data_IF_780377308925
#
_entry.id   IF_780377308925
#
_cell.length_a   1.000
_cell.length_b   1.000
_cell.length_c   1.000
_cell.angle_alpha   90.00
_cell.angle_beta   90.00
_cell.angle_gamma   90.00
#
_symmetry.space_group_name_H-M   'P 1'
#
loop_
_entity.id
_entity.type
_entity.pdbx_description
1 polymer ?
#
# COMPACT_ATOMS: atom_id res chain seq x y z
N UNK A 1 -2.36 4.72 34.29
CA UNK A 1 -1.79 4.85 33.58
C UNK A 1 -0.74 3.85 33.31
N UNK A 2 -0.95 2.86 32.06
CA UNK A 2 -0.19 1.80 31.71
C UNK A 2 1.45 2.12 31.38
N UNK A 3 2.05 1.52 31.50
CA UNK A 3 3.65 1.90 32.05
C UNK A 3 3.86 1.58 30.16
N UNK A 4 4.33 2.36 29.22
CA UNK A 4 4.35 2.21 27.88
C UNK A 4 5.86 2.01 28.34
N UNK A 5 6.65 0.12 27.63
CA UNK A 5 7.96 0.19 27.14
C UNK A 5 8.34 1.01 26.52
N UNK A 6 9.01 2.25 27.22
CA UNK A 6 10.48 2.41 25.95
C UNK A 6 11.31 1.15 25.47
N UNK A 7 10.66 1.14 24.25
CA UNK A 7 11.41 1.14 23.24
C UNK A 7 13.07 0.14 23.72
N UNK A 8 13.29 -0.55 24.00
CA UNK A 8 14.23 -1.55 23.71
C UNK A 8 13.97 -2.95 22.96
N UNK A 9 14.16 -2.82 22.14
CA UNK A 9 14.03 -4.10 20.50
C UNK A 9 13.62 -5.33 21.40
N UNK A 10 14.77 -5.36 21.86
CA UNK A 10 14.84 -6.97 22.43
C UNK A 10 13.39 -7.03 23.37
N UNK A 11 12.84 -6.72 23.74
CA UNK A 11 11.75 -6.37 24.97
C UNK A 11 10.49 -7.25 23.39
N UNK A 12 10.79 -6.51 22.84
CA UNK A 12 9.56 -6.58 21.60
C UNK A 12 9.79 -7.96 20.96
N UNK A 13 10.76 -8.20 20.72
CA UNK A 13 11.24 -9.22 20.08
C UNK A 13 10.71 -10.75 20.90
N UNK A 14 11.03 -10.83 21.92
CA UNK A 14 11.35 -12.02 22.95
C UNK A 14 9.32 -11.83 23.01
N UNK A 15 8.38 -10.81 23.12
CA UNK A 15 7.09 -10.70 22.84
C UNK A 15 6.37 -11.58 21.51
N UNK A 16 7.24 -10.97 20.33
CA UNK A 16 6.92 -11.56 19.40
C UNK A 16 7.03 -13.04 19.02
N UNK A 17 8.49 -13.88 19.55
CA UNK A 17 8.54 -15.14 19.58
C UNK A 17 7.42 -15.78 20.31
N UNK A 18 7.34 -15.28 21.83
CA UNK A 18 6.35 -15.75 22.34
C UNK A 18 5.06 -16.00 21.87
N UNK A 19 4.78 -15.25 20.83
CA UNK A 19 3.42 -14.81 20.57
C UNK A 19 3.04 -16.04 18.87
N UNK A 20 4.25 -16.18 18.42
CA UNK A 20 4.52 -17.36 17.10
C UNK A 20 4.35 -18.54 17.53
N UNK A 21 5.35 -19.05 18.88
CA UNK A 21 5.06 -19.99 19.32
C UNK A 21 4.25 -21.35 19.65
N UNK A 22 2.94 -20.35 20.47
CA UNK A 22 1.58 -20.53 20.91
C UNK A 22 2.15 -22.03 22.10
N UNK A 23 3.32 -22.07 22.84
CA UNK A 23 3.87 -22.81 24.03
C UNK A 23 4.98 -22.04 24.47
N UNK A 24 4.99 -22.64 25.86
CA UNK A 24 5.50 -21.79 27.07
C UNK A 24 6.95 -22.11 26.70
N UNK A 25 8.04 -20.78 26.56
CA UNK A 25 9.19 -20.82 26.20
C UNK A 25 10.41 -20.49 27.36
N UNK A 26 11.38 -21.41 27.64
CA UNK A 26 12.09 -21.00 28.54
C UNK A 26 13.49 -20.28 27.98
N UNK A 27 13.88 -19.12 28.95
CA UNK A 27 15.49 -18.57 28.64
C UNK A 27 16.12 -19.27 27.54
N UNK A 28 16.85 -20.52 27.67
CA UNK A 28 17.63 -21.27 26.85
C UNK A 28 16.75 -20.97 25.12
N UNK A 29 15.68 -21.80 25.10
CA UNK A 29 15.24 -21.74 23.97
C UNK A 29 14.87 -20.28 23.14
N UNK A 30 14.52 -19.61 24.08
CA UNK A 30 14.19 -18.10 23.13
C UNK A 30 15.50 -17.03 23.04
N UNK A 31 16.03 -17.93 23.71
CA UNK A 31 18.28 -17.18 23.35
C UNK A 31 18.33 -17.83 22.00
N UNK A 32 17.81 -19.31 21.89
CA UNK A 32 17.92 -19.80 20.69
C UNK A 32 17.35 -18.49 19.77
N UNK A 33 16.00 -18.48 19.54
CA UNK A 33 15.64 -18.06 18.60
C UNK A 33 15.62 -16.54 18.73
N UNK A 34 16.29 -15.93 19.52
CA UNK A 34 16.72 -14.58 19.25
C UNK A 34 18.02 -14.34 18.18
N UNK A 35 19.09 -15.35 18.61
CA UNK A 35 19.57 -15.19 18.56
C UNK A 35 20.00 -15.55 16.56
N UNK A 36 18.60 -16.75 16.14
CA UNK A 36 18.20 -16.56 14.64
C UNK A 36 17.66 -15.49 13.73
N UNK A 37 17.26 -14.53 14.86
CA UNK A 37 16.42 -13.14 14.64
C UNK A 37 17.47 -11.84 14.52
N UNK A 38 18.82 -12.27 14.77
CA UNK A 38 19.87 -10.54 14.78
C UNK A 38 20.81 -10.51 16.58
N UNK A 39 20.00 -10.98 17.40
CA UNK A 39 19.52 -10.45 18.99
C UNK A 39 20.68 -12.05 19.60
N UNK A 40 22.08 -11.70 19.49
CA UNK A 40 22.80 -12.90 20.73
C UNK A 40 22.99 -11.95 21.97
N UNK A 41 22.02 -13.04 22.55
CA UNK A 41 22.02 -13.15 23.75
C UNK A 41 22.06 -13.69 25.02
N UNK A 42 22.61 -14.07 25.98
CA UNK A 42 23.14 -14.90 26.79
C UNK A 42 21.79 -15.55 27.31
N UNK A 43 21.43 -17.33 28.10
CA UNK A 43 20.54 -17.43 29.20
C UNK A 43 19.47 -16.56 29.61
N UNK A 44 21.30 -16.04 30.62
CA UNK A 44 20.85 -15.29 31.87
C UNK A 44 20.50 -13.65 31.14
N UNK A 45 20.77 -13.40 30.48
CA UNK A 45 20.22 -11.87 29.90
C UNK A 45 18.41 -12.22 29.67
N UNK A 46 18.41 -12.81 28.89
CA UNK A 46 17.25 -13.04 28.47
C UNK A 46 15.92 -13.77 29.73
N UNK A 47 16.32 -14.08 30.31
CA UNK A 47 15.74 -14.44 31.64
C UNK A 47 15.47 -13.04 32.35
N UNK A 48 16.63 -11.94 32.62
CA UNK A 48 16.43 -10.78 32.98
C UNK A 48 15.20 -9.79 32.15
N UNK A 49 14.74 -10.28 31.03
CA UNK A 49 14.22 -9.57 30.20
C UNK A 49 12.74 -10.13 30.50
N UNK A 50 12.59 -11.29 30.90
CA UNK A 50 11.10 -12.15 30.80
C UNK A 50 10.83 -12.04 32.42
N UNK A 51 12.27 -11.75 33.31
CA UNK A 51 11.04 -11.21 34.70
C UNK A 51 10.99 -10.08 34.88
N UNK A 52 11.35 -9.29 34.14
CA UNK A 52 10.68 -7.76 33.82
C UNK A 52 9.55 -7.57 32.95
N UNK A 53 9.06 -8.79 31.90
CA UNK A 53 7.93 -8.50 31.29
C UNK A 53 6.85 -9.50 32.65
N UNK A 54 7.35 -10.43 32.97
CA UNK A 54 6.73 -10.94 34.18
C UNK A 54 5.63 -9.69 35.07
N UNK A 55 6.63 -8.86 35.57
CA UNK A 55 6.78 -7.46 36.59
C UNK A 55 5.81 -6.29 35.52
N UNK A 56 5.79 -6.64 34.39
CA UNK A 56 4.87 -5.56 33.38
C UNK A 56 3.64 -6.26 33.53
N UNK A 57 3.53 -7.30 33.79
CA UNK A 57 2.33 -8.47 33.52
C UNK A 57 1.93 -8.58 31.52
N UNK A 58 3.07 -8.84 31.35
CA UNK A 58 3.23 -9.16 29.48
C UNK A 58 3.21 -10.63 29.78
N UNK A 59 4.24 -11.12 30.33
CA UNK A 59 4.50 -12.38 30.69
C UNK A 59 3.95 -13.04 31.88
N UNK A 60 3.92 -14.33 31.48
CA UNK A 60 3.31 -15.26 32.71
C UNK A 60 4.09 -16.60 32.92
N UNK A 61 4.45 -17.07 34.13
CA UNK A 61 5.76 -18.06 34.08
C UNK A 61 4.14 -19.73 34.11
N UNK A 62 4.90 -20.52 33.56
CA UNK A 62 3.59 -21.76 33.49
C UNK A 62 4.81 -22.68 33.93
N UNK A 63 4.96 -23.13 35.35
CA UNK A 63 6.10 -23.94 36.03
C UNK A 63 7.04 -23.93 35.50
N UNK A 64 7.77 -24.72 35.18
CA UNK A 64 9.00 -25.23 34.84
C UNK A 64 9.27 -25.05 33.44
N UNK A 65 8.27 -25.08 32.45
CA UNK A 65 8.25 -25.04 30.80
C UNK A 65 8.65 -23.75 30.32
N UNK A 66 8.43 -22.59 31.01
CA UNK A 66 8.54 -21.54 30.32
C UNK A 66 7.55 -20.32 30.84
N UNK A 67 7.44 -19.78 29.81
CA UNK A 67 6.48 -18.16 29.83
C UNK A 67 5.47 -18.06 28.79
N UNK A 68 4.42 -18.10 29.05
CA UNK A 68 3.07 -17.79 28.33
C UNK A 68 2.74 -16.20 28.08
N UNK A 69 2.37 -15.12 26.80
CA UNK A 69 1.83 -14.19 26.91
C UNK A 69 0.08 -14.15 27.68
N UNK A 70 0.64 -12.88 28.52
CA UNK A 70 -0.76 -12.61 28.97
C UNK A 70 -1.71 -11.86 27.93
N UNK A 71 -3.37 -11.81 28.13
CA UNK A 71 -4.08 -11.08 27.51
C UNK A 71 -3.10 -9.18 27.24
N UNK A 72 -2.37 -8.85 27.75
CA UNK A 72 -1.91 -7.15 28.23
C UNK A 72 -0.53 -7.54 27.23
N UNK A 73 -0.06 -8.71 27.17
CA UNK A 73 1.30 -8.74 26.80
C UNK A 73 0.98 -9.36 25.16
N UNK A 74 0.07 -9.91 24.27
CA UNK A 74 -0.40 -10.34 23.24
C UNK A 74 -0.78 -9.12 22.60
N UNK A 75 -1.57 -7.80 23.34
CA UNK A 75 -1.92 -6.34 22.92
C UNK A 75 -1.07 -5.84 22.69
N UNK A 76 0.23 -5.85 23.72
CA UNK A 76 1.33 -5.28 23.61
C UNK A 76 2.43 -5.53 22.23
N UNK A 77 2.38 -7.09 21.92
CA UNK A 77 2.98 -7.45 21.38
C UNK A 77 2.81 -7.00 19.52
N UNK A 78 1.37 -7.07 19.97
CA UNK A 78 0.41 -6.19 18.68
C UNK A 78 0.65 -4.87 17.91
N UNK A 79 0.63 -4.11 18.99
CA UNK A 79 1.00 -2.67 19.42
C UNK A 79 2.30 -2.17 18.85
N UNK A 80 3.26 -2.98 19.32
CA UNK A 80 4.66 -2.92 18.95
C UNK A 80 4.73 -2.79 17.44
N UNK A 81 4.36 -4.12 16.76
CA UNK A 81 3.99 -4.65 15.52
C UNK A 81 3.84 -3.23 14.90
N UNK A 82 2.38 -2.67 14.54
CA UNK A 82 1.89 -1.75 14.58
C UNK A 82 2.76 -0.36 14.68
N UNK A 83 3.54 -0.01 15.65
CA UNK A 83 4.81 1.38 15.91
C UNK A 83 5.78 0.82 14.77
N UNK A 84 6.74 -0.01 14.70
CA UNK A 84 7.24 -1.00 13.67
C UNK A 84 7.00 -0.89 12.35
N UNK A 85 5.71 -0.79 12.11
CA UNK A 85 5.20 -0.91 10.77
C UNK A 85 4.66 0.94 10.15
N UNK A 86 4.43 1.78 10.81
CA UNK A 86 4.36 2.64 11.11
C UNK A 86 5.52 3.43 9.77
N UNK A 87 4.84 4.27 9.03
CA UNK A 87 5.43 5.19 7.81
C UNK A 87 6.36 3.34 6.82
N UNK A 88 6.31 2.50 7.16
CA UNK A 88 6.47 1.20 6.39
C UNK A 88 6.23 0.91 5.32
N UNK A 89 4.79 1.36 4.93
CA UNK A 89 3.96 1.36 3.53
C UNK A 89 4.86 2.84 2.98
N UNK A 90 4.55 4.34 3.32
CA UNK A 90 5.51 5.59 2.70
C UNK A 90 6.77 4.96 2.51
N UNK A 91 7.42 4.46 3.50
CA UNK A 91 8.98 4.42 3.05
C UNK A 91 9.02 3.42 2.04
N UNK A 92 8.44 2.20 1.88
CA UNK A 92 8.49 1.13 0.69
C UNK A 92 7.96 1.70 -0.52
N UNK A 93 6.90 2.99 -1.12
CA UNK A 93 6.32 2.99 -1.81
C UNK A 93 7.56 4.38 -2.47
N UNK A 94 8.08 5.28 -1.37
CA UNK A 94 9.32 6.27 -1.90
C UNK A 94 10.51 5.37 -2.65
N UNK A 95 10.90 4.62 -1.37
CA UNK A 95 11.70 3.55 -2.65
C UNK A 95 11.49 2.98 -3.78
N UNK A 96 10.52 2.70 -4.06
CA UNK A 96 9.92 2.52 -5.65
C UNK A 96 9.93 3.62 -6.81
N UNK A 97 9.42 4.58 -5.66
CA UNK A 97 9.27 5.98 -6.83
C UNK A 97 10.77 6.00 -7.31
N UNK A 98 11.92 6.33 -6.65
CA UNK A 98 13.37 6.00 -6.79
C UNK A 98 13.71 4.89 -7.46
N UNK A 99 13.24 3.89 -7.31
CA UNK A 99 13.93 2.44 -8.09
C UNK A 99 13.02 2.94 -9.59
N UNK A 100 12.13 3.26 -9.78
CA UNK A 100 11.33 3.02 -11.19
C UNK A 100 11.66 4.12 -12.02
N UNK A 101 12.33 3.31 -13.47
CA UNK A 101 13.33 3.60 -14.14
C UNK A 101 12.40 4.50 -15.75
N UNK A 102 10.62 4.46 -15.53
CA UNK A 102 10.21 5.06 -16.73
C UNK A 102 10.66 6.58 -16.79
N UNK A 103 10.94 6.76 -18.29
CA UNK A 103 10.69 7.59 -19.07
C UNK A 103 9.89 8.30 -20.00
N UNK A 104 8.53 9.19 -19.83
CA UNK A 104 7.21 9.35 -20.65
C UNK A 104 7.90 10.37 -22.11
N UNK A 105 9.02 10.40 -21.92
CA UNK A 105 9.40 11.26 -23.46
C UNK A 105 9.41 9.86 -24.32
N UNK A 106 10.28 8.96 -23.85
CA UNK A 106 10.54 7.68 -24.77
C UNK A 106 9.75 6.58 -24.45
N UNK A 107 8.67 6.65 -23.49
CA UNK A 107 7.99 5.54 -23.22
C UNK A 107 8.59 4.28 -22.74
N UNK A 108 9.78 3.99 -22.14
CA UNK A 108 10.62 2.97 -21.73
C UNK A 108 11.22 3.31 -19.93
N UNK A 109 11.79 1.98 -20.33
CA UNK A 109 12.04 2.18 -18.82
C UNK A 109 10.94 1.28 -17.53
N UNK A 110 11.11 1.35 -16.36
CA UNK A 110 10.52 0.29 -15.48
C UNK A 110 8.75 1.30 -14.47
N UNK A 111 8.11 0.52 -14.51
CA UNK A 111 6.98 1.18 -13.82
C UNK A 111 6.85 0.52 -12.67
N UNK A 112 6.67 0.89 -10.94
CA UNK A 112 5.93 0.41 -10.09
C UNK A 112 4.52 -0.11 -10.41
N UNK A 113 4.33 -1.47 -9.95
CA UNK A 113 2.71 -2.13 -10.10
C UNK A 113 2.48 -2.81 -8.71
N UNK A 114 1.88 -2.79 -8.62
CA UNK A 114 0.69 -3.75 -7.46
C UNK A 114 0.50 -5.21 -7.68
N UNK A 115 0.44 -5.80 -7.68
CA UNK A 115 0.12 -7.42 -7.46
C UNK A 115 -1.33 -7.72 -7.05
N UNK A 116 -1.88 -8.31 -7.43
CA UNK A 116 -3.13 -8.78 -7.22
C UNK A 116 -3.35 -10.17 -7.22
N UNK A 117 -4.04 -10.69 -6.25
CA UNK A 117 -4.36 -12.28 -5.95
C UNK A 117 -5.16 -12.73 -6.00
N UNK A 118 -5.98 -13.69 -7.07
CA UNK A 118 -7.39 -13.84 -7.04
C UNK A 118 -7.16 -15.59 -7.29
N UNK A 119 -8.46 -16.08 -6.99
CA UNK A 119 -8.72 -17.70 -7.15
C UNK A 119 -8.38 -18.19 -8.92
N UNK A 120 -8.34 -18.70 -9.44
CA UNK A 120 -8.04 -18.86 -10.88
C UNK A 120 -9.81 -19.19 -11.15
N UNK A 121 -10.71 -19.46 -10.70
CA UNK A 121 -12.19 -19.53 -10.93
C UNK A 121 -12.72 -18.31 -11.08
N UNK A 122 -12.12 -17.34 -10.30
CA UNK A 122 -13.11 -16.25 -10.27
C UNK A 122 -12.08 -15.29 -11.48
N UNK A 123 -11.04 -15.45 -12.19
CA UNK A 123 -10.64 -14.46 -12.81
C UNK A 123 -11.25 -14.22 -14.05
N UNK A 124 -11.99 -15.05 -14.82
CA UNK A 124 -13.24 -14.18 -15.86
C UNK A 124 -13.75 -13.08 -15.16
N UNK A 125 -14.51 -12.96 -14.27
CA UNK A 125 -14.92 -11.68 -13.16
C UNK A 125 -14.60 -10.72 -12.84
N UNK A 126 -13.48 -10.93 -12.49
CA UNK A 126 -12.37 -10.16 -12.23
C UNK A 126 -11.91 -9.17 -13.05
N UNK A 127 -11.58 -9.76 -14.22
CA UNK A 127 -11.04 -9.37 -15.74
C UNK A 127 -11.83 -8.62 -15.86
N UNK A 128 -13.40 -8.81 -15.79
CA UNK A 128 -14.15 -8.34 -16.94
C UNK A 128 -14.35 -7.23 -15.56
N UNK A 129 -14.51 -7.35 -14.51
CA UNK A 129 -14.73 -5.53 -13.57
C UNK A 129 -13.37 -5.04 -13.87
N UNK A 130 -12.28 -5.32 -14.22
CA UNK A 130 -11.14 -4.23 -14.62
C UNK A 130 -11.11 -3.54 -16.02
N UNK A 131 -11.86 -4.48 -17.20
CA UNK A 131 -12.15 -3.94 -18.11
C UNK A 131 -12.75 -3.04 -18.18
N UNK A 132 -13.60 -3.26 -17.44
CA UNK A 132 -14.83 -1.87 -17.69
C UNK A 132 -14.20 -0.74 -17.04
N UNK A 133 -13.55 -0.75 -15.99
CA UNK A 133 -12.70 0.54 -14.97
C UNK A 133 -11.53 1.01 -16.26
N UNK A 134 -11.26 0.22 -16.96
CA UNK A 134 -10.19 0.94 -18.20
C UNK A 134 -10.78 1.23 -19.01
N UNK A 135 -12.02 0.59 -19.60
CA UNK A 135 -12.77 1.36 -20.51
C UNK A 135 -13.46 2.62 -20.28
N UNK A 136 -13.77 2.64 -18.99
CA UNK A 136 -13.98 3.96 -18.38
C UNK A 136 -13.37 5.11 -17.98
N UNK A 137 -11.58 4.95 -18.36
CA UNK A 137 -10.69 5.73 -17.87
C UNK A 137 -10.32 6.30 -16.62
N UNK A 138 -10.55 5.03 -15.36
CA UNK A 138 -10.36 5.72 -14.46
C UNK A 138 -9.31 4.70 -13.17
N UNK A 139 -9.31 3.78 -14.20
CA UNK A 139 -7.36 3.44 -14.11
C UNK A 139 -6.44 4.42 -13.65
N UNK A 140 -5.09 4.08 -12.93
CA UNK A 140 -3.95 4.94 -13.56
C UNK A 140 -3.30 4.84 -14.12
N UNK A 141 -3.58 3.65 -14.95
CA UNK A 141 -3.13 3.28 -16.32
C UNK A 141 -4.47 2.22 -17.00
N UNK A 142 -4.92 2.02 -17.65
CA UNK A 142 -6.62 1.51 -18.29
C UNK A 142 -5.76 0.31 -18.60
N UNK A 143 -4.79 -0.65 -18.31
CA UNK A 143 -4.59 -1.98 -18.35
C UNK A 143 -3.88 -2.54 -17.31
N UNK A 144 -3.59 -3.72 -17.68
CA UNK A 144 -3.40 -4.96 -16.20
C UNK A 144 -3.04 -5.97 -17.52
N UNK A 145 -1.98 -6.77 -16.57
CA UNK A 145 -1.02 -8.16 -17.11
C UNK A 145 -1.50 -9.06 -15.85
N UNK A 146 -2.14 -10.27 -16.61
CA UNK A 146 -2.15 -11.78 -15.93
C UNK A 146 -1.03 -11.86 -15.75
N UNK A 147 -0.99 -12.85 -14.63
CA UNK A 147 0.65 -13.08 -14.19
C UNK A 147 0.41 -14.36 -13.80
N UNK A 148 1.08 -15.55 -14.25
CA UNK A 148 0.82 -17.26 -13.42
C UNK A 148 2.32 -17.43 -12.95
N UNK A 149 3.61 -17.06 -13.42
CA UNK A 149 4.51 -17.08 -13.04
C UNK A 149 5.01 -16.09 -11.72
N UNK A 150 4.71 -16.05 -10.67
CA UNK A 150 5.40 -15.33 -9.49
C UNK A 150 4.97 -15.95 -8.32
N UNK A 151 6.28 -15.90 -7.60
CA UNK A 151 6.65 -16.91 -6.32
C UNK A 151 5.55 -16.37 -5.08
N UNK A 152 5.13 -15.18 -5.31
CA UNK A 152 3.85 -14.85 -4.20
C UNK A 152 3.05 -15.47 -4.84
N UNK A 153 2.82 -15.88 -5.97
CA UNK A 153 1.32 -16.56 -6.17
C UNK A 153 0.66 -18.02 -5.60
N UNK A 154 0.13 -17.96 -4.64
CA UNK A 154 0.03 -19.49 -3.78
C UNK A 154 -0.55 -20.63 -4.80
N UNK A 155 -1.11 -21.89 -5.17
CA UNK A 155 -1.19 -22.65 -5.90
C UNK A 155 -2.69 -22.37 -5.83
N UNK A 156 -3.67 -22.94 -7.12
CA UNK A 156 -5.33 -22.40 -7.39
C UNK A 156 -5.31 -20.81 -7.70
N UNK A 157 -4.77 -20.19 -7.63
CA UNK A 157 -4.53 -18.15 -7.54
C UNK A 157 -3.46 -17.74 -8.50
N UNK A 158 -4.17 -16.86 -9.27
CA UNK A 158 -3.53 -16.41 -10.42
C UNK A 158 -3.22 -14.35 -10.08
N UNK A 159 -2.10 -14.33 -10.33
CA UNK A 159 -1.75 -13.02 -10.52
C UNK A 159 -2.38 -11.93 -10.89
N UNK A 160 -2.94 -10.92 -10.77
CA UNK A 160 -2.74 -9.53 -11.91
C UNK A 160 -2.14 -8.27 -11.48
N UNK A 161 -1.54 -8.07 -12.35
CA UNK A 161 -0.96 -6.75 -12.01
C UNK A 161 -0.87 -5.22 -12.89
N UNK A 162 -1.65 -4.25 -12.02
CA UNK A 162 -1.57 -3.12 -12.63
C UNK A 162 -0.60 -2.20 -11.97
N UNK A 163 -0.74 -0.48 -12.63
CA UNK A 163 0.17 0.31 -12.43
C UNK A 163 -0.19 0.66 -11.14
N UNK A 164 0.93 1.20 -10.09
CA UNK A 164 1.10 1.53 -9.31
C UNK A 164 1.28 3.55 -9.96
N UNK A 165 0.09 4.11 -9.07
CA UNK A 165 0.50 5.86 -9.17
C UNK A 165 2.06 6.46 -8.53
N UNK A 166 3.06 5.48 -7.69
CA UNK A 166 4.16 5.65 -6.84
C UNK A 166 5.03 6.08 -8.57
N UNK A 167 4.42 5.55 -9.52
CA UNK A 167 5.67 5.53 -10.92
C UNK A 167 5.27 6.95 -11.30
N UNK A 168 4.33 8.16 -10.59
CA UNK A 168 4.11 9.50 -11.16
C UNK A 168 5.64 10.15 -10.19
N UNK A 169 5.76 9.86 -9.49
CA UNK A 169 6.47 10.29 -8.08
C UNK A 169 8.08 10.13 -8.72
N UNK A 170 8.14 8.66 -9.32
CA UNK A 170 9.36 8.85 -9.80
C UNK A 170 9.88 9.33 -10.95
N UNK A 171 8.57 10.12 -12.06
CA UNK A 171 9.07 10.72 -13.23
C UNK A 171 9.15 12.20 -12.63
N UNK A 172 8.51 12.63 -11.82
CA UNK A 172 8.26 14.25 -11.17
C UNK A 172 9.81 13.87 -10.66
N UNK A 173 10.58 13.09 -9.79
CA UNK A 173 11.60 13.29 -9.23
C UNK A 173 12.80 13.22 -10.14
N UNK A 174 12.68 12.45 -11.24
CA UNK A 174 13.74 12.45 -12.12
C UNK A 174 13.57 13.66 -12.78
N UNK A 175 12.59 14.74 -12.89
CA UNK A 175 12.32 15.75 -13.48
C UNK A 175 12.97 17.39 -12.45
N UNK A 176 13.20 16.57 -11.61
CA UNK A 176 13.89 17.83 -10.47
C UNK A 176 13.13 18.12 -9.27
N UNK A 177 12.00 17.60 -9.38
CA UNK A 177 10.68 18.01 -9.15
C UNK A 177 10.21 17.33 -7.23
N UNK A 178 10.60 17.94 -6.44
CA UNK A 178 10.38 16.99 -4.80
C UNK A 178 9.31 16.96 -4.74
N UNK A 179 8.55 15.65 -4.55
CA UNK A 179 7.26 15.23 -4.12
C UNK A 179 7.16 14.51 -3.22
N UNK A 180 5.88 15.21 -2.46
CA UNK A 180 5.58 14.51 -1.11
C UNK A 180 3.64 13.68 -1.62
N UNK A 181 3.78 12.08 -1.54
CA UNK A 181 2.87 11.57 -1.07
C UNK A 181 2.26 11.97 -0.18
N UNK A 182 1.28 12.70 0.09
CA UNK A 182 0.61 13.20 1.32
C UNK A 182 -0.90 11.91 1.71
N UNK A 183 -1.52 12.20 0.74
CA UNK A 183 -2.98 11.16 1.41
C UNK A 183 -3.28 10.39 0.16
N UNK A 184 -3.44 9.23 0.34
CA UNK A 184 -5.14 8.81 -0.04
C UNK A 184 -6.40 9.50 0.35
N UNK A 185 -6.90 8.94 -1.28
CA UNK A 185 -8.93 9.70 -0.43
C UNK A 185 -9.59 8.82 -1.66
N UNK A 186 -10.93 8.77 -0.91
CA UNK A 186 -12.28 8.83 -1.82
C UNK A 186 -12.49 10.18 -2.78
N UNK A 187 -12.74 9.91 -4.23
CA UNK A 187 -12.43 11.14 -5.15
C UNK A 187 -14.35 11.00 -5.38
N UNK A 188 -15.39 11.64 -4.87
CA UNK A 188 -16.48 12.02 -5.97
C UNK A 188 -16.40 12.09 -7.69
N UNK A 189 -16.58 11.80 -8.33
CA UNK A 189 -16.90 12.26 -9.66
C UNK A 189 -17.90 12.37 -10.17
N UNK A 190 -18.46 13.47 -10.57
CA UNK A 190 -19.66 13.90 -11.37
C UNK A 190 -20.39 13.26 -12.94
N UNK A 191 -21.81 13.40 -13.25
CA UNK A 191 -21.68 12.66 -14.57
C UNK A 191 -20.81 14.31 -15.69
N UNK A 192 -20.67 15.21 -15.25
CA UNK A 192 -19.97 16.62 -15.73
C UNK A 192 -18.43 16.50 -15.20
N UNK A 193 -17.95 15.16 -14.75
CA UNK A 193 -16.40 15.09 -14.71
C UNK A 193 -15.90 15.36 -13.64
N UNK A 194 -16.50 16.37 -13.22
CA UNK A 194 -15.98 17.14 -11.66
C UNK A 194 -15.87 16.34 -10.40
N UNK A 195 -14.56 16.24 -10.05
CA UNK A 195 -13.91 15.57 -9.02
C UNK A 195 -14.03 16.57 -7.53
N UNK A 196 -13.65 15.69 -6.20
CA UNK A 196 -13.69 16.52 -5.41
C UNK A 196 -13.58 15.64 -4.69
N UNK A 197 -12.75 15.35 -3.09
CA UNK A 197 -12.77 14.42 -2.13
C UNK A 197 -13.51 14.32 -0.73
N UNK A 198 -14.05 13.06 -0.47
CA UNK A 198 -15.33 13.18 0.14
C UNK A 198 -14.06 12.96 2.02
N UNK A 199 -12.94 11.78 1.74
CA UNK A 199 -12.54 11.69 3.31
C UNK A 199 -10.80 11.43 2.36
N UNK A 200 -10.27 11.35 3.19
CA UNK A 200 -8.60 11.37 2.93
C UNK A 200 -8.11 11.16 4.32
N UNK A 201 -6.70 9.98 3.91
CA UNK A 201 -5.97 9.52 5.13
C UNK A 201 -4.85 9.88 4.63
N UNK A 202 -3.79 10.07 5.67
CA UNK A 202 -2.34 10.63 5.55
C UNK A 202 -1.68 9.32 5.48
N UNK A 203 -0.58 8.96 4.38
CA UNK A 203 0.20 8.42 4.28
C UNK A 203 1.26 8.56 5.62
N UNK A 204 1.51 9.36 6.29
CA UNK A 204 2.02 9.97 7.42
C UNK A 204 1.76 8.87 8.75
N UNK A 205 2.45 8.37 9.23
CA UNK A 205 1.61 7.52 10.50
C UNK A 205 0.80 6.54 10.24
N UNK A 206 0.70 6.03 9.20
CA UNK A 206 -0.47 5.14 8.91
C UNK A 206 1.10 3.46 8.70
N UNK A 207 0.71 2.64 9.12
CA UNK A 207 1.03 0.56 8.65
C UNK A 207 0.21 0.31 7.68
N UNK A 208 -0.74 0.41 7.64
CA UNK A 208 -1.41 0.08 6.34
C UNK A 208 -1.82 1.20 5.56
N UNK A 209 -1.83 0.47 3.86
CA UNK A 209 -1.91 1.38 2.80
C UNK A 209 -3.70 1.55 3.16
N UNK A 210 -3.72 3.31 3.11
CA UNK A 210 -5.40 3.80 3.41
C UNK A 210 -6.10 3.12 2.03
N UNK A 211 -5.88 2.92 0.65
CA UNK A 211 -6.30 2.60 -0.16
C UNK A 211 -7.02 0.77 0.05
N UNK A 212 -6.08 0.32 0.55
CA UNK A 212 -6.68 -0.78 0.78
C UNK A 212 -7.86 -1.05 1.99
N UNK A 213 -7.69 -0.05 2.77
CA UNK A 213 -8.73 0.28 3.74
C UNK A 213 -9.96 0.75 3.23
N UNK A 214 -9.98 1.76 2.10
CA UNK A 214 -10.67 2.12 1.80
C UNK A 214 -12.16 1.21 1.05
N UNK A 215 -11.84 0.27 0.42
CA UNK A 215 -11.69 -0.62 -0.50
C UNK A 215 -12.87 -1.70 0.05
N UNK A 216 -11.71 -2.35 1.21
CA UNK A 216 -12.15 -3.04 2.46
C UNK A 216 -13.21 -2.70 3.35
N UNK A 217 -13.51 -1.42 3.54
CA UNK A 217 -14.66 -0.68 4.14
C UNK A 217 -16.03 -0.77 3.23
N UNK A 218 -16.34 -0.94 2.11
CA UNK A 218 -17.37 -0.89 1.07
C UNK A 218 -17.22 0.58 1.30
N UNK A 219 -16.75 1.30 0.73
CA UNK A 219 -16.46 2.99 1.07
C UNK A 219 -16.90 3.22 -0.29
N UNK A 220 -16.33 2.65 -1.33
CA UNK A 220 -16.20 3.47 -2.84
C UNK A 220 -17.52 3.32 -3.71
N UNK A 221 -17.87 3.40 -4.65
CA UNK A 221 -18.71 2.89 -5.32
C UNK A 221 -18.72 3.15 -7.21
N UNK A 222 -17.24 2.45 -7.26
CA UNK A 222 -16.34 2.82 -8.41
C UNK A 222 -17.54 1.90 -9.52
N UNK A 223 -18.15 1.07 -8.76
CA UNK A 223 -19.30 -0.05 -10.06
C UNK A 223 -20.39 1.14 -10.87
N UNK A 224 -20.81 1.88 -10.10
CA UNK A 224 -21.69 2.79 -9.97
C UNK A 224 -21.21 4.33 -11.29
N UNK A 225 -19.68 4.51 -10.70
CA UNK A 225 -18.96 5.22 -11.94
C UNK A 225 -18.88 5.08 -13.07
N UNK A 226 -18.62 3.43 -13.13
CA UNK A 226 -18.49 3.02 -14.69
C UNK A 226 -19.71 2.45 -15.51
N UNK A 227 -20.80 2.43 -14.87
CA UNK A 227 -22.25 2.27 -15.34
C UNK A 227 -22.54 3.61 -15.43
N UNK A 228 -22.92 4.65 -14.92
CA UNK A 228 -23.44 5.79 -14.59
C UNK A 228 -23.06 7.21 -14.66
N UNK A 229 -21.32 6.73 -15.18
CA UNK A 229 -20.57 8.13 -15.20
C UNK A 229 -20.49 8.85 -13.53
N UNK A 230 -20.81 8.42 -12.76
CA UNK A 230 -20.71 9.19 -11.23
C UNK A 230 -20.87 8.04 -10.52
N UNK A 231 -19.85 8.55 -9.24
CA UNK A 231 -19.90 7.78 -8.07
C UNK A 231 -18.24 8.33 -6.97
N UNK A 232 -18.02 7.13 -6.62
CA UNK A 232 -16.78 7.22 -5.84
C UNK A 232 -15.67 6.70 -5.99
N UNK A 233 -14.40 6.86 -6.75
CA UNK A 233 -13.04 6.55 -7.12
C UNK A 233 -12.57 6.53 -5.92
N UNK A 234 -11.06 6.22 -5.90
CA UNK A 234 -10.25 6.02 -5.06
C UNK A 234 -8.75 6.97 -5.98
N UNK A 235 -8.41 7.70 -5.30
CA UNK A 235 -7.25 8.69 -5.93
C UNK A 235 -5.65 9.15 -5.15
N UNK A 236 -4.92 8.99 -4.98
CA UNK A 236 -3.65 9.34 -4.12
C UNK A 236 -3.22 10.78 -4.05
N UNK A 237 -3.29 11.74 -3.77
CA UNK A 237 -2.86 13.24 -3.88
C UNK A 237 -1.50 13.59 -3.09
N UNK A 238 -0.73 14.24 -4.14
CA UNK A 238 0.64 14.61 -3.88
C UNK A 238 0.46 16.08 -3.73
N UNK A 239 1.91 16.65 -2.83
CA UNK A 239 2.10 17.98 -2.72
C UNK A 239 3.57 18.29 -3.23
N UNK A 240 3.63 19.26 -4.66
CA UNK A 240 4.87 19.30 -4.94
C UNK A 240 5.00 21.08 -4.68
N UNK A 241 6.43 21.67 -4.69
CA UNK A 241 6.24 23.16 -4.88
C UNK A 241 5.55 23.74 -5.76
N UNK A 242 4.79 25.01 -5.67
CA UNK A 242 3.88 25.75 -6.05
C UNK A 242 4.58 26.23 -7.66
N UNK A 243 6.11 26.32 -7.22
CA UNK A 243 6.72 26.90 -8.35
C UNK A 243 7.37 25.43 -9.57
N UNK A 244 7.24 24.25 -9.31
CA UNK A 244 6.92 23.24 -10.31
C UNK A 244 5.72 23.33 -11.15
N UNK A 245 5.06 24.14 -11.01
CA UNK A 245 3.87 24.05 -12.12
C UNK A 245 3.89 23.64 -13.69
N UNK A 246 4.85 24.48 -14.36
CA UNK A 246 4.74 24.08 -15.63
C UNK A 246 5.41 23.22 -15.72
N UNK A 247 6.69 22.58 -15.52
CA UNK A 247 6.87 21.27 -14.93
C UNK A 247 6.09 19.75 -14.72
N UNK A 248 5.35 20.22 -14.14
CA UNK A 248 4.43 19.21 -13.71
C UNK A 248 3.20 19.14 -14.61
N UNK A 249 2.53 20.35 -15.08
CA UNK A 249 2.10 20.10 -16.35
C UNK A 249 2.14 19.67 -17.29
N UNK A 250 4.05 19.75 -17.78
CA UNK A 250 4.33 18.73 -18.86
C UNK A 250 4.36 17.31 -18.50
N UNK A 251 5.08 17.12 -17.08
CA UNK A 251 5.19 15.80 -16.61
C UNK A 251 3.79 15.08 -16.74
N UNK A 252 2.80 15.54 -16.46
CA UNK A 252 1.22 14.94 -16.56
C UNK A 252 1.08 14.66 -17.87
N UNK A 253 1.30 15.75 -18.62
CA UNK A 253 1.15 16.16 -20.22
C UNK A 253 1.73 14.45 -21.30
N UNK A 254 2.71 14.62 -20.61
CA UNK A 254 3.77 13.07 -20.89
C UNK A 254 3.42 12.00 -20.63
N UNK A 255 2.60 11.67 -19.82
CA UNK A 255 1.62 10.47 -19.14
C UNK A 255 0.76 9.98 -19.57
N UNK A 256 -0.02 11.22 -20.31
CA UNK A 256 -1.46 11.07 -20.40
C UNK A 256 -1.52 10.73 -21.88
N UNK A 257 -0.58 11.19 -22.79
CA UNK A 257 0.28 10.83 -24.21
C UNK A 257 0.76 8.90 -24.11
N UNK A 258 1.03 8.39 -22.37
CA UNK A 258 1.60 7.31 -22.72
C UNK A 258 0.09 6.45 -22.49
N UNK A 259 -1.09 6.87 -22.15
CA UNK A 259 -2.01 6.27 -21.78
C UNK A 259 -2.25 6.03 -20.14
N UNK A 260 -1.94 6.90 -19.81
CA UNK A 260 -2.25 7.28 -17.96
C UNK A 260 -3.07 8.51 -17.92
N UNK A 261 -4.26 7.86 -16.72
CA UNK A 261 -4.99 8.92 -16.50
C UNK A 261 -5.06 9.33 -14.88
N UNK A 262 -5.46 10.59 -14.75
CA UNK A 262 -5.82 11.55 -13.74
C UNK A 262 -6.90 11.77 -13.62
N UNK A 263 -7.76 12.67 -12.75
CA UNK A 263 -8.86 13.13 -12.34
C UNK A 263 -9.19 14.61 -13.47
N UNK A 264 -10.55 14.72 -12.71
CA UNK A 264 -10.38 16.34 -13.55
C UNK A 264 -9.43 17.13 -13.34
N UNK A 265 -9.55 17.88 -14.40
CA UNK A 265 -8.54 19.03 -14.75
C UNK A 265 -6.61 18.52 -14.44
N UNK A 266 -6.43 17.69 -15.39
CA UNK A 266 -5.47 16.81 -15.52
C UNK A 266 -4.90 15.90 -14.00
N UNK A 267 -5.80 16.27 -12.86
CA UNK A 267 -5.44 16.02 -11.76
C UNK A 267 -4.33 17.23 -10.77
N UNK A 268 -4.35 18.46 -11.64
CA UNK A 268 -3.88 19.29 -11.09
C UNK A 268 -4.43 20.56 -10.69
N UNK A 269 -4.80 20.95 -9.29
CA UNK A 269 -5.25 21.77 -8.11
C UNK A 269 -6.03 21.03 -6.76
N UNK A 270 -6.57 21.79 -6.18
CA UNK A 270 -7.11 21.50 -5.17
C UNK A 270 -8.30 20.58 -4.58
N UNK A 271 -9.31 20.15 -5.48
CA UNK A 271 -9.95 19.17 -5.88
C UNK A 271 -10.92 19.87 -4.53
N UNK A 272 -11.35 20.67 -3.56
CA UNK A 272 -11.62 20.96 -2.34
C UNK A 272 -10.83 20.92 -1.20
N UNK A 273 -9.69 20.26 -1.04
CA UNK A 273 -8.44 20.75 -0.08
C UNK A 273 -8.23 21.96 -0.06
N UNK A 274 -7.89 22.62 1.27
CA UNK A 274 -7.59 23.93 1.52
C UNK A 274 -6.41 24.51 0.61
N UNK A 275 -6.28 25.47 0.15
CA UNK A 275 -5.56 26.29 -0.54
C UNK A 275 -4.39 26.00 0.43
N UNK A 276 -2.66 25.74 -0.30
CA UNK A 276 -1.69 26.20 0.33
C UNK A 276 -0.75 27.45 -0.47
N UNK A 277 0.05 28.27 0.35
CA UNK A 277 0.40 29.49 -0.64
C UNK A 277 1.93 28.75 -1.40
N UNK A 278 2.22 27.70 -0.95
CA UNK A 278 3.75 27.33 -1.44
C UNK A 278 3.56 25.87 -1.80
N UNK A 279 2.58 25.15 -2.21
CA UNK A 279 2.46 24.02 -2.43
C UNK A 279 1.43 23.87 -3.85
N UNK A 280 1.54 23.09 -4.76
CA UNK A 280 0.58 22.44 -5.76
C UNK A 280 0.58 20.64 -5.27
N UNK A 281 -1.31 20.73 -5.68
CA UNK A 281 -1.40 19.23 -5.69
C UNK A 281 -1.54 18.45 -6.42
N UNK A 282 -1.47 17.91 -6.60
CA UNK A 282 -1.70 16.69 -8.23
C UNK A 282 -2.45 15.03 -7.20
N UNK A 283 -3.50 15.09 -7.89
CA UNK A 283 -4.24 13.84 -7.77
C UNK A 283 -4.26 12.53 -8.66
N UNK A 284 -3.74 11.49 -8.42
CA UNK A 284 -4.18 11.03 -9.56
C UNK A 284 -4.54 9.52 -9.05
N UNK A 285 -5.47 9.19 -10.06
CA UNK A 285 -6.36 7.77 -9.48
C UNK A 285 -5.20 6.64 -9.41
N UNK A 286 -5.72 5.25 -9.35
CA UNK A 286 -4.91 4.22 -8.82
C UNK A 286 -5.01 2.67 -9.16
N UNK A 287 -4.33 2.14 -9.67
CA UNK A 287 -4.76 0.77 -9.73
C UNK A 287 -5.52 -0.24 -8.96
N UNK A 288 -5.96 0.55 -7.81
CA UNK A 288 -7.00 0.28 -6.67
C UNK A 288 -8.12 0.12 -7.37
N UNK A 289 -8.34 1.62 -8.04
CA UNK A 289 -9.64 1.37 -8.88
C UNK A 289 -10.30 0.36 -9.34
N UNK A 290 -9.82 -0.23 -10.40
CA UNK A 290 -9.88 -1.75 -10.90
C UNK A 290 -10.16 -3.33 -9.69
N UNK A 291 -9.46 -3.02 -8.74
CA UNK A 291 -9.63 -4.42 -7.81
C UNK A 291 -10.79 -3.76 -6.61
N UNK A 292 -10.99 -2.67 -6.47
CA UNK A 292 -12.47 -1.41 -5.86
C UNK A 292 -13.52 -2.34 -6.31
N UNK A 293 -13.62 -2.13 -8.21
CA UNK A 293 -14.77 -2.86 -8.83
C UNK A 293 -14.78 -4.53 -8.52
N UNK A 294 -14.17 -5.31 -8.61
CA UNK A 294 -13.71 -6.46 -8.48
C UNK A 294 -14.77 -6.71 -7.09
N UNK A 295 -13.92 -5.91 -5.83
CA UNK A 295 -14.63 -6.26 -4.90
C UNK A 295 -16.09 -5.71 -4.63
N UNK A 296 -16.53 -4.68 -5.16
CA UNK A 296 -17.67 -4.17 -5.22
C UNK A 296 -19.02 -5.32 -5.96
N UNK A 297 -17.98 -6.02 -6.56
CA UNK A 297 -19.19 -7.57 -7.17
C UNK A 297 -18.85 -8.42 -6.69
N UNK A 298 -18.64 -8.76 -5.53
CA UNK A 298 -18.41 -9.52 -4.61
C UNK A 298 -16.61 -10.60 -5.08
N UNK A 299 -16.01 -10.44 -5.38
CA UNK A 299 -14.90 -10.96 -6.06
C UNK A 299 -14.02 -11.01 -4.36
N UNK A 300 -13.49 -12.34 -4.06
CA UNK A 300 -12.14 -12.06 -3.12
C UNK A 300 -11.00 -11.20 -4.07
N UNK A 301 -10.54 -10.32 -3.65
CA UNK A 301 -8.94 -9.91 -4.23
C UNK A 301 -8.00 -9.37 -3.19
N UNK A 302 -7.09 -10.19 -2.99
CA UNK A 302 -6.01 -10.02 -2.20
C UNK A 302 -4.56 -8.89 -2.53
N UNK A 303 -4.41 -7.75 -2.76
CA UNK A 303 -3.55 -6.68 -3.17
C UNK A 303 -2.47 -6.40 -2.34
N UNK A 304 -0.75 -7.04 -2.99
CA UNK A 304 0.13 -6.34 -2.53
C UNK A 304 0.24 -5.28 -3.36
N UNK A 305 0.37 -3.69 -2.59
CA UNK A 305 0.28 -2.43 -2.85
C UNK A 305 1.99 -2.49 -3.24
N UNK A 306 2.44 -1.62 -4.19
CA UNK A 306 3.81 -1.16 -4.30
C UNK A 306 4.75 -3.02 -4.70
N UNK A 307 4.63 -3.76 -5.26
CA UNK A 307 4.88 -5.02 -5.56
C UNK A 307 6.07 -5.04 -5.81
N UNK A 308 6.31 -4.53 -6.79
CA UNK A 308 7.91 -4.05 -7.58
C UNK A 308 8.02 -2.96 -8.42
N UNK A 309 8.69 -3.38 -9.30
CA UNK A 309 9.09 -2.77 -10.74
C UNK A 309 8.84 -3.56 -11.73
N UNK A 310 8.40 -3.25 -13.58
CA UNK A 310 8.54 -4.12 -14.13
C UNK A 310 8.49 -3.28 -15.24
N UNK A 311 8.94 -3.53 -16.57
CA UNK A 311 9.14 -2.99 -17.75
C UNK A 311 7.88 -2.33 -18.24
N UNK A 312 7.86 -1.25 -18.69
CA UNK A 312 6.56 -0.31 -19.05
C UNK A 312 5.60 -1.35 -20.15
N UNK A 313 6.73 -1.86 -21.22
CA UNK A 313 5.88 -2.47 -22.53
C UNK A 313 5.65 -3.78 -22.10
N UNK A 314 5.90 -4.66 -20.73
CA UNK A 314 5.19 -5.61 -19.97
C UNK A 314 3.41 -5.34 -19.70
N UNK A 315 3.45 -4.22 -19.53
CA UNK A 315 1.92 -3.51 -19.02
C UNK A 315 1.13 -3.10 -20.15
N UNK A 316 1.75 -2.55 -20.95
CA UNK A 316 0.95 -1.50 -22.35
C UNK A 316 0.76 -3.12 -22.96
N UNK A 317 1.66 -4.31 -23.28
CA UNK A 317 1.60 -5.13 -24.36
C UNK A 317 0.04 -6.30 -24.16
N UNK A 318 -0.61 -5.63 -23.30
CA UNK A 318 -2.27 -6.87 -22.60
C UNK A 318 -2.95 -6.37 -23.31
N UNK A 319 -3.07 -5.75 -24.17
CA UNK A 319 -4.59 -5.02 -24.88
C UNK A 319 -4.34 -4.65 -25.99
N UNK A 320 -3.66 -5.50 -27.27
CA UNK A 320 -3.22 -5.89 -28.42
C UNK A 320 -3.53 -7.35 -28.77
N UNK A 321 -4.56 -8.16 -28.63
CA UNK A 321 -4.82 -9.29 -29.90
C UNK A 321 -6.69 -9.54 -29.72
N UNK A 322 -6.92 -8.23 -30.05
CA UNK A 322 -8.73 -8.34 -30.55
C UNK A 322 -8.84 -7.83 -32.06
#
# INVERSE_FOLDING_TARGET
>A
MTPSIRSERKYLEILRILAESHEPLGAKRLSEKMAERGFVLSDRAVQYYLQYLDEMGFTAKVGNRGRLLTEAGIAESKRALVEEQIGFIISKLERLAFRSTFDPVTGKGTVAYNLSLVREEDLPGVTAAFDEVASAGYGFLNTYRVVETDPRIPDGHIGIMTACSITLDGVLQKMGIPTRLEYAGRIAVDENGSASFLDLIGYRGTSVDPLHLFVSAGLTSINRLVTAGAGVALANVRAVPSAARSRVEEAVGLMEERGFNFPARRGIGEFNLPEHPYRLFIAAFTGMNMVGNAVEKGYTVKTEIGAGTTPFEYLVGATGSR
#
